data_IF_442828852357
#
_entry.id   IF_442828852357
#
_cell.length_a   1.000
_cell.length_b   1.000
_cell.length_c   1.000
_cell.angle_alpha   90.00
_cell.angle_beta   90.00
_cell.angle_gamma   90.00
#
_symmetry.space_group_name_H-M   'P 1'
#
loop_
_entity.id
_entity.type
_entity.pdbx_description
1 polymer ?
#
# COMPACT_ATOMS: atom_id res chain seq x y z
N UNK A 1 8.44 -7.34 8.18
CA UNK A 1 7.61 -9.11 8.36
C UNK A 1 6.25 -9.18 7.34
N UNK A 2 6.54 -10.51 6.77
CA UNK A 2 5.14 -10.39 5.97
C UNK A 2 3.93 -10.98 6.10
N UNK A 3 2.84 -10.49 6.14
CA UNK A 3 1.19 -10.05 6.91
C UNK A 3 0.31 -10.05 6.06
N UNK A 4 0.50 -10.99 4.87
CA UNK A 4 -0.63 -11.40 3.83
C UNK A 4 -0.47 -12.25 3.11
N UNK A 5 -1.52 -13.52 2.82
CA UNK A 5 -1.27 -14.30 2.28
C UNK A 5 -1.34 -14.83 1.08
N UNK A 6 -1.77 -13.81 0.12
CA UNK A 6 -1.08 -13.62 -0.98
C UNK A 6 -0.46 -13.54 -1.78
N UNK A 7 0.83 -13.18 -1.15
CA UNK A 7 2.02 -13.19 -1.47
C UNK A 7 2.80 -13.97 -2.49
N UNK A 8 2.85 -15.33 -2.12
CA UNK A 8 2.83 -16.26 -2.82
C UNK A 8 2.53 -16.97 -4.33
N UNK A 9 0.93 -16.42 -4.30
CA UNK A 9 0.06 -16.20 -5.49
C UNK A 9 0.60 -15.36 -6.15
N UNK A 10 0.68 -14.50 -5.99
CA UNK A 10 0.57 -12.63 -6.69
C UNK A 10 2.17 -12.63 -7.32
N UNK A 11 3.24 -12.91 -6.75
CA UNK A 11 4.53 -12.24 -6.59
C UNK A 11 4.92 -13.15 -8.23
N UNK A 12 4.67 -14.21 -8.46
CA UNK A 12 5.46 -15.08 -9.85
C UNK A 12 4.62 -14.44 -10.80
N UNK A 13 3.44 -14.66 -11.26
CA UNK A 13 2.52 -13.20 -11.37
C UNK A 13 2.79 -12.05 -11.82
N UNK A 14 3.22 -11.28 -11.27
CA UNK A 14 4.14 -9.57 -11.63
C UNK A 14 5.34 -10.23 -12.22
N UNK A 15 6.19 -11.10 -11.72
CA UNK A 15 7.50 -11.02 -12.75
C UNK A 15 7.04 -11.90 -13.77
N UNK A 16 5.87 -11.56 -14.24
CA UNK A 16 5.59 -11.80 -15.96
C UNK A 16 5.05 -11.58 -16.44
N UNK A 17 5.05 -10.07 -15.44
CA UNK A 17 4.54 -8.94 -16.37
C UNK A 17 5.37 -7.87 -17.32
N UNK A 18 5.26 -7.25 -18.65
CA UNK A 18 6.08 -6.42 -19.34
C UNK A 18 6.77 -5.58 -18.64
N UNK A 19 8.12 -5.74 -18.45
CA UNK A 19 9.34 -4.83 -18.09
C UNK A 19 9.92 -3.60 -18.94
N UNK A 20 9.35 -3.58 -20.16
CA UNK A 20 10.34 -2.99 -21.48
C UNK A 20 8.90 -1.84 -21.64
N UNK A 21 8.27 -1.39 -20.50
CA UNK A 21 7.44 -0.32 -20.72
C UNK A 21 6.60 -0.09 -19.35
N UNK A 22 6.31 1.60 -19.08
CA UNK A 22 5.20 1.41 -18.80
C UNK A 22 4.26 0.74 -17.91
N UNK A 23 3.79 0.10 -17.03
CA UNK A 23 2.65 -0.22 -17.16
C UNK A 23 1.59 0.72 -17.02
N UNK A 24 0.14 -0.11 -17.44
CA UNK A 24 -1.26 0.45 -17.91
C UNK A 24 -2.24 -0.32 -17.35
N UNK A 25 -3.70 0.33 -17.00
CA UNK A 25 -4.49 -0.53 -16.17
C UNK A 25 -5.09 -1.82 -16.95
N UNK A 26 -4.95 -1.85 -17.79
CA UNK A 26 -5.25 -3.52 -18.10
C UNK A 26 -4.12 -4.16 -18.33
N UNK A 27 -3.23 -4.38 -17.68
CA UNK A 27 -2.12 -5.01 -17.11
C UNK A 27 -2.11 -5.67 -15.82
N UNK A 28 -2.92 -4.42 -15.56
CA UNK A 28 -3.08 -4.50 -13.12
C UNK A 28 -4.89 -4.25 -13.19
N UNK A 29 -5.62 -3.97 -13.93
CA UNK A 29 -7.33 -4.60 -13.67
C UNK A 29 -7.58 -5.03 -14.45
N UNK A 30 -6.64 -6.80 -13.81
CA UNK A 30 -7.92 -7.84 -15.12
C UNK A 30 -8.04 -8.82 -13.85
N UNK A 31 -8.31 -10.07 -14.54
CA UNK A 31 -8.76 -10.87 -13.70
C UNK A 31 -8.08 -11.98 -12.68
N UNK A 32 -6.44 -11.68 -13.39
CA UNK A 32 -5.30 -12.26 -12.65
C UNK A 32 -5.05 -11.41 -11.22
N UNK A 33 -5.64 -10.66 -11.18
CA UNK A 33 -5.50 -10.00 -10.29
C UNK A 33 -6.03 -9.32 -9.26
N UNK A 34 -7.29 -9.93 -9.37
CA UNK A 34 -8.95 -9.65 -8.84
C UNK A 34 -8.86 -10.30 -7.81
N UNK A 35 -8.73 -9.80 -6.41
CA UNK A 35 -9.32 -10.48 -5.08
C UNK A 35 -10.79 -10.99 -5.07
N UNK A 36 -11.51 -9.68 -4.95
CA UNK A 36 -12.70 -9.74 -4.96
C UNK A 36 -13.64 -8.28 -5.68
N UNK A 37 -14.91 -8.75 -5.57
CA UNK A 37 -16.00 -8.05 -6.54
C UNK A 37 -17.21 -7.93 -6.05
N UNK A 38 -17.85 -6.96 -5.86
CA UNK A 38 -18.98 -6.66 -5.00
C UNK A 38 -20.02 -5.38 -6.05
N UNK A 39 -20.76 -5.80 -6.81
CA UNK A 39 -21.93 -4.85 -8.07
C UNK A 39 -20.43 -4.03 -8.16
N UNK A 40 -20.60 -2.87 -8.36
CA UNK A 40 -19.74 -1.65 -9.23
C UNK A 40 -18.32 -1.82 -8.52
N UNK A 41 -17.90 -2.24 -7.34
CA UNK A 41 -16.46 -2.03 -6.35
C UNK A 41 -15.83 -3.59 -7.11
N UNK A 42 -14.49 -2.90 -7.41
CA UNK A 42 -13.46 -4.23 -7.70
C UNK A 42 -12.34 -4.18 -6.49
N UNK A 43 -11.87 -5.05 -6.24
CA UNK A 43 -10.50 -4.68 -5.40
C UNK A 43 -9.35 -5.67 -6.24
N UNK A 44 -8.50 -5.37 -6.24
CA UNK A 44 -7.08 -5.93 -7.14
C UNK A 44 -5.92 -6.12 -5.97
N UNK A 45 -4.93 -7.13 -6.01
CA UNK A 45 -3.85 -7.09 -5.39
C UNK A 45 -2.97 -6.05 -5.27
N UNK A 46 -2.22 -5.66 -4.70
CA UNK A 46 -1.42 -5.01 -4.65
C UNK A 46 0.15 -5.24 -3.32
N UNK A 47 1.06 -5.12 -4.02
CA UNK A 47 2.33 -6.23 -2.92
C UNK A 47 2.52 -5.25 -1.66
N UNK A 48 2.55 -3.71 -1.74
CA UNK A 48 2.88 -2.51 -1.23
C UNK A 48 2.17 -2.73 0.39
N UNK A 49 1.21 -3.32 0.45
CA UNK A 49 0.60 -3.18 1.82
C UNK A 49 1.32 -5.01 2.23
N UNK A 50 1.64 -6.13 1.85
CA UNK A 50 1.69 -7.05 2.32
C UNK A 50 3.49 -6.98 3.72
N UNK A 51 4.04 -6.15 2.92
CA UNK A 51 4.86 -5.72 4.25
C UNK A 51 4.46 -4.92 5.66
N UNK A 52 5.26 -5.57 7.06
CA UNK A 52 4.50 -4.52 8.15
C UNK A 52 5.45 -4.37 8.73
N UNK A 53 5.60 -2.96 9.27
CA UNK A 53 6.88 -2.05 10.01
C UNK A 53 5.77 -2.51 11.54
N UNK A 54 7.09 -3.41 12.49
CA UNK A 54 6.16 -3.58 13.58
C UNK A 54 6.76 -2.25 14.47
N UNK A 55 7.84 -1.77 14.16
CA UNK A 55 8.85 -1.07 15.05
C UNK A 55 8.47 0.47 14.77
N UNK A 56 6.95 0.90 13.82
CA UNK A 56 6.88 2.06 13.35
C UNK A 56 6.85 2.93 15.04
N UNK A 57 7.08 4.31 14.99
CA UNK A 57 6.77 5.20 15.64
C UNK A 57 5.08 6.04 15.27
N UNK A 58 5.43 5.99 13.69
CA UNK A 58 3.82 7.01 13.51
C UNK A 58 3.67 5.82 12.63
N UNK A 59 2.07 6.12 12.40
CA UNK A 59 1.73 4.91 11.63
C UNK A 59 0.49 6.22 10.55
N UNK A 60 0.61 6.16 9.64
CA UNK A 60 -0.38 6.86 9.03
C UNK A 60 -0.77 6.32 7.50
N UNK A 61 -2.40 5.99 8.15
CA UNK A 61 -3.65 5.53 7.49
C UNK A 61 -4.19 6.03 6.23
N UNK A 62 -4.71 5.74 5.07
CA UNK A 62 -5.21 5.55 4.02
C UNK A 62 -6.61 5.43 4.17
N UNK A 63 -7.46 5.73 3.11
CA UNK A 63 -8.38 4.95 2.80
C UNK A 63 -8.49 3.48 2.25
N UNK A 64 -7.88 3.54 1.21
CA UNK A 64 -7.28 2.34 0.27
C UNK A 64 -6.36 3.14 -1.22
N UNK A 65 -5.49 2.58 -1.06
CA UNK A 65 -4.45 2.79 -2.29
C UNK A 65 -5.46 3.17 -3.55
N UNK A 66 -4.89 4.07 -4.12
CA UNK A 66 -5.17 4.44 -5.09
C UNK A 66 -4.53 4.04 -6.58
N UNK A 67 -4.71 3.89 -8.01
CA UNK A 67 -3.73 3.71 -9.44
C UNK A 67 -2.51 3.74 -9.18
N UNK A 68 -2.21 5.20 -8.98
CA UNK A 68 -0.62 5.44 -8.71
C UNK A 68 0.32 4.83 -7.92
N UNK A 69 -0.29 4.50 -6.41
CA UNK A 69 0.16 3.23 -5.45
C UNK A 69 0.82 2.15 -6.26
N UNK A 70 -0.37 1.56 -6.67
CA UNK A 70 -0.46 0.43 -7.03
C UNK A 70 0.16 0.03 -8.25
N UNK A 71 0.19 1.25 -9.23
CA UNK A 71 1.43 0.79 -10.29
C UNK A 71 2.47 0.76 -9.99
N UNK A 72 2.99 1.77 -9.29
CA UNK A 72 4.49 2.02 -8.42
C UNK A 72 4.96 0.37 -7.83
N UNK A 73 3.84 0.27 -7.30
CA UNK A 73 3.97 -0.97 -6.06
C UNK A 73 4.58 -2.55 -7.34
N UNK A 74 4.00 -2.64 -8.14
CA UNK A 74 4.33 -3.69 -9.21
C UNK A 74 5.59 -3.35 -9.77
N UNK A 75 5.85 -1.87 -10.58
CA UNK A 75 7.14 -1.61 -11.16
C UNK A 75 8.19 -1.63 -10.17
N UNK A 76 8.14 -1.18 -8.95
CA UNK A 76 9.17 -1.27 -7.98
C UNK A 76 9.58 -3.30 -7.92
N UNK A 77 8.22 -4.34 -7.54
CA UNK A 77 8.21 -5.40 -7.85
C UNK A 77 8.91 -6.02 -9.21
N UNK A 78 8.51 -5.68 -10.48
CA UNK A 78 9.26 -5.95 -11.56
C UNK A 78 11.13 -5.62 -11.67
N UNK A 79 11.10 -4.45 -10.68
CA UNK A 79 12.77 -3.76 -10.92
C UNK A 79 13.81 -4.84 -9.98
N UNK A 80 13.27 -5.33 -8.56
CA UNK A 80 13.76 -6.52 -7.81
C UNK A 80 13.64 -8.11 -8.85
N UNK A 81 13.33 -7.79 -9.92
CA UNK A 81 13.27 -9.23 -10.29
C UNK A 81 14.56 -9.52 -11.53
N UNK A 82 15.57 -8.63 -11.62
CA UNK A 82 16.89 -9.03 -11.84
C UNK A 82 17.76 -9.44 -11.25
N UNK A 83 17.22 -10.12 -9.85
CA UNK A 83 18.25 -10.36 -8.81
C UNK A 83 17.81 -11.00 -8.21
N UNK A 84 17.77 -12.67 -8.24
CA UNK A 84 16.95 -13.73 -8.21
C UNK A 84 16.86 -14.05 -6.58
N UNK A 85 18.77 -13.65 -6.35
CA UNK A 85 18.76 -13.73 -4.70
C UNK A 85 17.81 -12.81 -3.97
N UNK A 86 17.27 -12.16 -4.10
CA UNK A 86 16.07 -10.95 -3.29
C UNK A 86 15.00 -12.01 -2.56
N UNK A 87 15.25 -11.79 -1.22
CA UNK A 87 14.01 -12.42 -0.97
C UNK A 87 12.81 -11.96 -0.99
N UNK A 88 11.91 -12.45 -0.74
CA UNK A 88 10.19 -11.93 -1.23
C UNK A 88 9.99 -10.64 0.12
N UNK A 89 10.27 -10.68 1.35
CA UNK A 89 10.11 -9.63 2.15
C UNK A 89 10.98 -8.83 2.08
N UNK A 90 12.28 -8.72 1.47
CA UNK A 90 12.96 -7.10 0.88
C UNK A 90 12.44 -6.73 -0.42
N UNK A 91 11.89 -7.19 -1.14
CA UNK A 91 11.14 -6.86 -2.65
C UNK A 91 9.81 -6.55 -2.01
N UNK A 92 8.90 -6.97 -1.28
CA UNK A 92 7.85 -6.25 -0.89
C UNK A 92 8.47 -5.35 0.12
N UNK A 93 8.89 -5.23 0.93
CA UNK A 93 9.65 -3.73 1.79
C UNK A 93 9.97 -2.98 0.63
N UNK A 94 10.53 -2.89 -0.67
CA UNK A 94 11.16 -2.06 -1.52
C UNK A 94 9.47 -1.56 -2.22
N UNK A 95 8.68 -2.61 -2.36
CA UNK A 95 7.44 -1.75 -2.69
C UNK A 95 6.74 -1.30 -2.18
N UNK A 96 6.74 -1.28 -0.91
CA UNK A 96 6.18 -0.32 0.36
C UNK A 96 6.55 0.56 0.24
N UNK A 97 7.93 1.09 0.35
CA UNK A 97 8.70 2.33 0.40
C UNK A 97 8.53 3.17 -0.93
N UNK A 98 8.73 2.45 -2.08
CA UNK A 98 8.30 2.92 -3.35
C UNK A 98 6.79 3.76 -3.72
N UNK A 99 5.83 2.93 -3.27
CA UNK A 99 4.32 3.22 -3.57
C UNK A 99 3.97 4.11 -2.41
N UNK A 100 4.50 3.93 -1.42
CA UNK A 100 3.81 4.94 0.11
C UNK A 100 3.22 5.68 -0.33
N UNK A 101 1.92 6.29 -0.47
CA UNK A 101 1.39 7.78 -0.86
C UNK A 101 1.89 8.25 -2.29
N UNK A 102 2.17 7.65 -3.16
CA UNK A 102 3.21 8.08 -3.81
C UNK A 102 2.71 8.91 -4.90
N UNK A 103 3.10 9.83 -5.59
CA UNK A 103 2.75 10.87 -6.18
C UNK A 103 2.77 12.73 -5.87
N UNK A 104 1.91 13.56 -6.22
CA UNK A 104 1.28 14.44 -5.25
C UNK A 104 1.05 14.35 -3.51
N UNK A 105 0.36 13.55 -3.53
CA UNK A 105 -0.05 13.29 -2.40
C UNK A 105 0.89 12.71 -1.05
N UNK A 106 2.05 12.45 -1.36
CA UNK A 106 3.25 12.06 -0.53
C UNK A 106 4.06 13.55 -0.27
N UNK A 107 4.18 14.36 -1.30
CA UNK A 107 5.12 15.64 -1.28
C UNK A 107 3.69 16.64 0.20
N UNK A 108 2.52 16.41 -0.01
CA UNK A 108 0.92 17.51 0.35
C UNK A 108 1.07 16.87 1.67
N UNK A 109 1.64 15.16 2.03
CA UNK A 109 1.04 15.20 3.45
C UNK A 109 2.61 15.08 4.08
N UNK A 110 3.70 15.27 3.55
CA UNK A 110 5.31 15.88 4.18
C UNK A 110 4.84 17.67 4.72
N UNK A 111 4.43 17.69 3.71
CA UNK A 111 4.27 19.48 4.26
C UNK A 111 3.12 20.12 5.36
N UNK A 112 2.10 19.08 5.54
CA UNK A 112 0.85 19.25 7.10
C UNK A 112 1.92 18.42 7.67
N UNK A 113 2.61 17.84 7.68
CA UNK A 113 3.51 17.00 8.75
C UNK A 113 4.08 17.90 9.47
N UNK A 114 5.06 18.40 8.31
CA UNK A 114 5.86 19.65 8.81
C UNK A 114 4.90 20.73 9.45
N UNK A 115 4.25 21.38 8.94
CA UNK A 115 3.33 22.25 9.81
C UNK A 115 2.85 21.70 11.10
N UNK A 116 2.26 20.67 11.15
CA UNK A 116 2.17 20.53 12.22
C UNK A 116 3.36 20.17 13.80
N UNK A 117 4.20 20.31 13.33
CA UNK A 117 5.10 20.89 13.92
C UNK A 117 6.25 18.75 14.13
N UNK A 118 5.72 17.67 13.34
CA UNK A 118 6.20 16.41 13.87
C UNK A 118 7.22 16.06 13.62
N UNK A 119 8.22 17.43 12.60
CA UNK A 119 9.72 17.00 12.66
C UNK A 119 10.43 16.89 14.01
N UNK A 120 10.37 18.00 14.73
CA UNK A 120 10.52 18.43 15.99
C UNK A 120 10.37 17.55 16.74
N UNK A 121 9.85 17.53 16.97
CA UNK A 121 9.04 16.22 17.90
C UNK A 121 10.13 14.39 17.91
N UNK A 122 10.27 14.53 16.81
CA UNK A 122 11.54 13.38 16.06
C UNK A 122 12.19 13.22 16.27
N UNK A 123 13.08 14.62 16.36
CA UNK A 123 14.85 15.42 16.28
C UNK A 123 14.97 14.76 14.62
N UNK A 124 13.45 15.08 13.67
CA UNK A 124 13.96 15.13 12.24
C UNK A 124 14.18 16.88 11.79
N UNK A 125 14.59 17.06 10.24
CA UNK A 125 15.15 18.26 9.47
C UNK A 125 13.51 18.30 9.04
N UNK A 126 12.69 17.34 8.83
CA UNK A 126 11.48 17.61 7.93
C UNK A 126 11.14 15.99 7.89
N UNK A 127 9.49 15.89 7.68
CA UNK A 127 9.14 14.79 7.63
C UNK A 127 9.33 13.93 6.23
N UNK A 128 10.07 14.63 5.49
CA UNK A 128 10.61 14.09 4.43
C UNK A 128 11.35 13.08 4.50
N UNK A 129 11.83 13.19 5.29
CA UNK A 129 12.79 11.69 5.94
C UNK A 129 12.50 10.72 6.20
N UNK A 130 11.07 10.54 6.86
CA UNK A 130 10.82 9.61 7.06
C UNK A 130 10.07 8.73 5.85
N UNK A 131 10.50 9.27 4.66
CA UNK A 131 9.92 8.59 3.61
C UNK A 131 11.43 8.13 2.40
N UNK A 132 12.67 8.39 3.23
CA UNK A 132 13.67 8.24 2.48
C UNK A 132 14.94 7.57 3.58
N UNK A 133 15.55 8.34 4.52
CA UNK A 133 16.48 7.58 5.43
C UNK A 133 15.84 7.14 6.78
N UNK A 134 14.76 7.80 6.99
CA UNK A 134 14.42 7.40 8.39
C UNK A 134 12.75 6.59 8.21
N UNK A 135 12.93 5.74 7.43
CA UNK A 135 12.21 4.43 6.80
C UNK A 135 11.73 3.65 8.18
N UNK A 136 12.55 3.60 8.74
CA UNK A 136 11.98 2.44 10.25
C UNK A 136 11.38 2.94 11.31
N UNK A 137 11.46 4.55 10.78
CA UNK A 137 10.39 4.96 12.25
C UNK A 137 8.58 5.19 11.76
N UNK A 138 8.45 4.83 10.51
CA UNK A 138 7.42 5.16 9.59
C UNK A 138 6.54 3.76 9.01
N UNK A 139 5.58 3.70 9.44
CA UNK A 139 4.61 2.59 8.83
C UNK A 139 3.60 3.36 8.12
N UNK A 140 3.32 2.64 6.85
CA UNK A 140 1.95 3.55 6.12
C UNK A 140 1.00 2.22 5.73
N UNK A 141 -0.68 2.29 5.92
CA UNK A 141 -1.28 1.22 5.61
C UNK A 141 -3.17 1.79 5.07
N UNK A 142 -3.59 0.99 4.54
CA UNK A 142 -4.97 1.60 4.37
C UNK A 142 -5.95 1.16 5.32
N UNK A 143 -7.15 1.72 5.47
CA UNK A 143 -8.49 0.69 6.14
C UNK A 143 -8.99 -0.17 5.49
N UNK A 144 -8.73 0.14 4.18
CA UNK A 144 -9.19 -1.18 3.04
C UNK A 144 -7.96 -1.47 2.32
N UNK A 145 -7.30 -2.94 2.58
CA UNK A 145 -6.12 -3.15 2.51
C UNK A 145 -5.76 -2.51 1.65
N UNK A 146 -6.28 -3.70 -0.06
CA UNK A 146 -5.61 -3.92 -1.14
C UNK A 146 -6.21 -1.77 -2.10
N UNK A 147 -6.37 -1.97 -3.52
CA UNK A 147 -7.02 -1.03 -4.03
C UNK A 147 -8.12 -1.11 -4.77
N UNK A 148 -8.87 -0.62 -4.35
CA UNK A 148 -10.27 -0.70 -4.66
C UNK A 148 -10.64 0.38 -5.98
N UNK A 149 -11.52 -0.15 -6.62
CA UNK A 149 -12.06 0.54 -8.03
C UNK A 149 -13.62 0.35 -7.83
N UNK A 150 -14.36 1.58 -8.06
CA UNK A 150 -15.61 1.94 -8.76
C UNK A 150 -15.63 2.48 -9.78
N UNK A 151 -16.38 1.29 -10.87
CA UNK A 151 -16.59 1.66 -11.91
C UNK A 151 -15.15 2.23 -12.82
N UNK A 152 -14.17 1.77 -12.14
CA UNK A 152 -12.63 1.42 -13.23
C UNK A 152 -12.27 2.93 -12.83
N UNK A 153 -12.53 3.68 -11.61
CA UNK A 153 -11.79 4.80 -10.96
C UNK A 153 -11.45 4.82 -9.34
N UNK A 154 -10.82 5.34 -8.89
CA UNK A 154 -10.08 5.07 -7.56
C UNK A 154 -11.32 5.23 -7.03
N UNK A 155 -11.81 4.33 -5.97
CA UNK A 155 -12.42 4.47 -4.67
C UNK A 155 -12.03 5.52 -3.87
N UNK A 156 -12.94 6.62 -3.06
CA UNK A 156 -12.94 7.22 -1.89
C UNK A 156 -13.56 7.21 -1.05
N UNK A 157 -13.99 6.06 -0.72
CA UNK A 157 -14.50 6.23 0.86
C UNK A 157 -16.12 6.37 0.97
N UNK A 158 -16.67 6.73 -0.11
CA UNK A 158 -17.89 7.27 -0.38
C UNK A 158 -19.36 6.60 -1.05
N UNK A 159 -18.91 6.44 -2.02
CA UNK A 159 -19.83 5.33 -3.29
C UNK A 159 -19.13 4.06 -3.46
N UNK A 160 -19.84 2.97 -2.98
CA UNK A 160 -20.94 3.20 -1.82
C UNK A 160 -20.04 3.35 -0.52
N UNK A 161 -20.86 3.88 0.93
CA UNK A 161 -20.18 3.83 2.09
C UNK A 161 -19.46 2.35 2.43
N UNK A 162 -18.76 2.40 3.01
CA UNK A 162 -17.94 0.87 3.55
C UNK A 162 -18.97 -0.14 4.30
N UNK A 163 -20.22 1.08 4.84
CA UNK A 163 -21.07 -0.29 5.54
C UNK A 163 -22.25 -0.49 4.63
N UNK A 164 -22.09 -0.51 3.63
CA UNK A 164 -22.90 -0.49 2.35
C UNK A 164 -22.90 -1.97 1.32
N UNK A 165 -20.87 -2.06 1.98
CA UNK A 165 -20.43 -3.42 1.40
C UNK A 165 -19.96 -3.99 2.33
N UNK A 166 -20.24 -5.74 2.01
CA UNK A 166 -19.70 -6.60 2.80
C UNK A 166 -18.34 -6.83 2.86
N UNK A 167 -17.77 -6.71 1.43
CA UNK A 167 -16.62 -6.66 1.12
C UNK A 167 -16.10 -5.55 1.63
N UNK A 168 -16.01 -3.93 1.69
CA UNK A 168 -15.31 -3.38 2.32
C UNK A 168 -15.69 -3.59 3.98
N UNK A 169 -16.48 -3.57 4.37
CA UNK A 169 -16.73 -4.21 5.88
C UNK A 169 -15.53 -4.37 6.39
N UNK A 170 -15.69 -6.28 5.72
CA UNK A 170 -14.86 -6.70 6.45
C UNK A 170 -13.57 -6.38 6.40
N UNK A 171 -12.95 -5.56 5.63
CA UNK A 171 -11.25 -4.98 5.82
C UNK A 171 -11.75 -3.80 6.87
N UNK A 172 -12.36 -2.65 7.45
CA UNK A 172 -12.88 -1.86 7.93
C UNK A 172 -12.91 -2.48 9.26
N UNK A 173 -13.45 -3.48 9.54
CA UNK A 173 -13.87 -4.31 10.48
C UNK A 173 -12.81 -5.38 11.61
N UNK A 174 -12.33 -5.70 10.37
CA UNK A 174 -12.00 -7.08 11.02
C UNK A 174 -10.69 -7.16 10.48
N UNK A 175 -9.71 -6.88 9.36
CA UNK A 175 -8.33 -7.07 8.89
C UNK A 175 -7.62 -5.74 9.68
N UNK A 176 -8.34 -4.48 9.52
CA UNK A 176 -7.07 -3.31 9.73
C UNK A 176 -6.98 -2.87 11.19
N UNK A 177 -7.88 -3.99 12.13
CA UNK A 177 -7.41 -3.73 13.58
C UNK A 177 -7.16 -4.78 13.46
N UNK A 178 -6.86 -6.18 13.02
CA UNK A 178 -5.90 -7.25 13.19
C UNK A 178 -4.99 -6.64 12.70
N UNK A 179 -4.10 -6.00 11.68
CA UNK A 179 -2.97 -5.54 11.46
C UNK A 179 -2.24 -4.75 12.34
N UNK A 180 -3.23 -3.36 12.68
CA UNK A 180 -2.49 -2.20 13.51
C UNK A 180 -2.32 -3.20 14.54
N UNK A 181 -2.81 -4.14 15.29
CA UNK A 181 -2.12 -4.40 16.88
C UNK A 181 -1.12 -5.25 16.76
N UNK A 182 -0.49 -5.73 15.48
CA UNK A 182 0.81 -6.25 15.29
C UNK A 182 2.12 -5.04 15.67
N UNK A 183 1.73 -4.13 15.40
CA UNK A 183 2.43 -2.69 15.55
C UNK A 183 2.92 -2.02 17.16
N UNK A 184 4.03 -2.33 17.45
CA UNK A 184 4.12 -2.10 18.97
C UNK A 184 3.65 -0.60 19.37
N UNK A 185 2.61 -0.43 20.15
CA UNK A 185 2.38 1.07 21.47
C UNK A 185 0.78 0.98 20.52
N UNK A 186 0.37 0.33 18.96
CA UNK A 186 -1.12 0.53 18.57
C UNK A 186 -2.02 0.77 18.97
N UNK A 187 -1.92 0.01 20.19
CA UNK A 187 -3.60 -0.64 21.16
C UNK A 187 -3.56 0.25 22.45
#
# INVERSE_FOLDING_TARGET
MIIGDHTKDYLPAIKQLPVNRPLEKDDLLNETFLLSKENNLRMYYAPHNEYLNQNARIVIVGITPGWQQMKKAYEQVLQCVDNEQTEDEDVLKQAKWAARFSGSMRRNLINMLDECGLPDHLGLASSAELFSNKTNLLHTTSVIKYPVFYNGKNYTGHQPNFNQSSMLHTYVQKVFPTELQLIEGAG
#
